data_IF_873459045304
#
_entry.id   IF_873459045304
#
_cell.length_a   1.000
_cell.length_b   1.000
_cell.length_c   1.000
_cell.angle_alpha   90.00
_cell.angle_beta   90.00
_cell.angle_gamma   90.00
#
_symmetry.space_group_name_H-M   'P 1'
#
loop_
_entity.id
_entity.type
_entity.pdbx_description
1 polymer ?
#
# COMPACT_ATOMS: atom_id res chain seq x y z
N UNK A 1 -7.89 45.86 29.92
CA UNK A 1 -6.81 45.37 28.49
C UNK A 1 -6.25 44.57 28.89
N UNK A 2 -5.73 44.15 30.01
CA UNK A 2 -4.36 43.05 30.33
C UNK A 2 -5.16 41.71 30.35
N UNK A 3 -6.13 41.70 30.44
CA UNK A 3 -6.64 40.03 30.15
C UNK A 3 -6.93 39.45 28.37
N UNK A 4 -7.07 40.05 28.01
CA UNK A 4 -7.85 40.48 26.65
C UNK A 4 -6.13 39.96 25.52
N UNK A 5 -4.97 40.12 26.34
CA UNK A 5 -3.62 40.18 25.98
C UNK A 5 -3.21 38.37 26.36
N UNK A 6 -3.82 37.88 27.41
CA UNK A 6 -3.42 36.78 27.76
C UNK A 6 -4.26 35.66 26.83
N UNK A 7 -5.79 35.99 26.43
CA UNK A 7 -6.81 35.27 26.35
C UNK A 7 -6.20 34.77 24.24
N UNK A 8 -5.23 36.22 23.98
CA UNK A 8 -5.13 35.54 22.40
C UNK A 8 -3.35 35.11 22.52
N UNK A 9 -2.74 35.01 23.89
CA UNK A 9 -1.58 34.58 23.58
C UNK A 9 -1.61 32.67 24.08
N UNK A 10 -2.81 32.49 24.63
CA UNK A 10 -3.09 31.28 24.90
C UNK A 10 -4.00 30.63 23.61
N UNK A 11 -4.23 31.12 22.47
CA UNK A 11 -4.65 30.56 21.61
C UNK A 11 -3.92 30.29 20.09
N UNK A 12 -2.75 31.28 20.60
CA UNK A 12 -1.50 31.09 19.56
C UNK A 12 -0.56 29.65 19.65
N UNK A 13 -0.89 28.96 21.06
CA UNK A 13 0.17 28.16 21.48
C UNK A 13 -1.07 26.50 21.33
N UNK A 14 -1.94 26.83 21.27
CA UNK A 14 -2.40 25.78 20.07
C UNK A 14 -2.09 25.08 18.43
N UNK A 15 -1.07 24.47 18.30
CA UNK A 15 -0.75 24.22 17.33
C UNK A 15 -0.91 22.87 17.05
N UNK A 16 -2.44 22.32 16.91
CA UNK A 16 -2.81 21.42 16.98
C UNK A 16 -2.26 20.79 15.29
N UNK A 17 -0.99 19.95 15.44
CA UNK A 17 -0.75 19.06 14.43
C UNK A 17 -1.83 17.98 14.00
N UNK A 18 -2.34 18.63 13.18
CA UNK A 18 -3.40 17.22 12.23
C UNK A 18 -2.64 16.52 11.84
N UNK A 19 -2.21 14.68 12.54
CA UNK A 19 -2.11 14.22 11.59
C UNK A 19 -2.90 13.74 9.88
N UNK A 20 -2.04 14.23 8.98
CA UNK A 20 -2.32 14.14 7.87
C UNK A 20 -2.50 12.31 7.24
N UNK A 21 -3.63 12.02 6.81
CA UNK A 21 -3.55 10.88 7.07
C UNK A 21 -3.18 10.57 5.56
N UNK A 22 -2.61 9.50 5.12
CA UNK A 22 -2.09 8.90 3.68
C UNK A 22 -3.37 8.99 3.00
N UNK A 23 -4.54 8.70 3.63
CA UNK A 23 -5.83 8.72 2.72
C UNK A 23 -6.35 9.88 2.29
N UNK A 24 -5.80 11.14 2.79
CA UNK A 24 -5.96 12.13 2.29
C UNK A 24 -5.63 12.56 0.75
N UNK A 25 -4.75 12.01 -0.09
CA UNK A 25 -4.29 12.40 -1.03
C UNK A 25 -4.82 11.08 -2.32
N UNK A 26 -5.43 11.83 -3.25
CA UNK A 26 -5.71 10.58 -4.47
C UNK A 26 -7.15 9.75 -4.23
N UNK A 27 -7.55 9.62 -5.20
CA UNK A 27 -8.70 8.20 -4.89
C UNK A 27 -8.29 7.05 -4.83
N UNK A 28 -8.95 6.52 -3.69
CA UNK A 28 -8.66 5.20 -2.94
C UNK A 28 -9.74 3.50 -3.88
N UNK A 29 -8.95 2.68 -3.96
CA UNK A 29 -9.86 1.98 -4.06
C UNK A 29 -9.99 0.47 -3.77
N UNK A 30 -10.39 -0.48 -2.64
CA UNK A 30 -10.30 -1.31 -1.77
C UNK A 30 -10.40 -2.34 -2.61
N UNK A 31 -9.15 -3.74 -2.67
CA UNK A 31 -8.78 -4.87 -3.55
C UNK A 31 -9.18 -5.73 -2.33
N UNK A 32 -9.60 -6.88 -2.72
CA UNK A 32 -9.28 -8.43 -2.15
C UNK A 32 -8.89 -8.99 -2.57
N UNK A 33 -7.98 -10.11 -1.96
CA UNK A 33 -6.85 -10.92 -2.33
C UNK A 33 -6.86 -12.49 -1.70
N UNK A 34 -7.18 -13.49 -2.53
CA UNK A 34 -7.73 -14.92 -1.76
C UNK A 34 -6.55 -15.61 -1.70
N UNK A 35 -5.34 -15.58 -2.90
CA UNK A 35 -4.22 -16.31 -3.33
C UNK A 35 -2.96 -15.36 -3.48
N UNK A 36 -2.27 -16.11 -2.75
CA UNK A 36 -0.79 -15.03 -2.54
C UNK A 36 -0.02 -15.05 -4.17
N UNK A 37 0.48 -14.52 -4.49
CA UNK A 37 0.93 -14.57 -5.61
C UNK A 37 1.56 -12.68 -6.90
N UNK A 38 1.57 -13.42 -7.99
CA UNK A 38 2.15 -11.80 -8.90
C UNK A 38 0.92 -11.43 -9.39
N UNK A 39 0.35 -10.26 -9.30
CA UNK A 39 -0.82 -9.51 -9.67
C UNK A 39 -0.39 -8.46 -10.62
N UNK A 40 -1.42 -8.43 -11.74
CA UNK A 40 -1.67 -7.35 -12.45
C UNK A 40 -2.55 -6.56 -12.98
N UNK A 41 -2.38 -5.32 -12.49
CA UNK A 41 -3.10 -4.38 -12.71
C UNK A 41 -2.73 -3.17 -14.45
N UNK A 42 -4.08 -3.73 -15.20
CA UNK A 42 -4.00 -3.19 -16.66
C UNK A 42 -4.78 -2.01 -16.98
N UNK A 43 -5.15 -1.09 -17.93
CA UNK A 43 -6.12 -0.69 -18.15
C UNK A 43 -7.91 -1.30 -18.06
N UNK A 44 -7.81 -2.23 -18.32
CA UNK A 44 -9.20 -3.35 -18.64
C UNK A 44 -9.27 -3.48 -17.18
N UNK A 45 -8.80 -3.43 -16.05
CA UNK A 45 -9.31 -3.21 -14.62
C UNK A 45 -9.74 -2.19 -14.22
N UNK A 46 -9.42 -1.10 -15.04
CA UNK A 46 -10.02 0.28 -14.27
C UNK A 46 -10.88 0.35 -15.42
N UNK A 47 -10.97 0.03 -16.38
CA UNK A 47 -12.19 0.38 -17.37
C UNK A 47 -13.47 -0.44 -16.33
N UNK A 48 -13.37 -1.94 -16.59
CA UNK A 48 -14.41 -2.44 -16.12
C UNK A 48 -14.90 -2.09 -14.92
N UNK A 49 -13.78 -1.66 -13.85
CA UNK A 49 -14.52 -1.10 -12.37
C UNK A 49 -14.54 0.28 -12.80
N UNK A 50 -15.44 0.97 -13.70
CA UNK A 50 -15.20 2.21 -13.93
C UNK A 50 -14.73 3.39 -13.13
N UNK A 51 -13.01 3.06 -13.17
CA UNK A 51 -12.51 3.55 -12.70
C UNK A 51 -11.43 4.72 -13.77
N UNK A 52 -11.92 6.36 -13.87
CA UNK A 52 -10.86 6.72 -14.69
C UNK A 52 -9.43 7.18 -14.80
N UNK A 53 -8.53 6.79 -15.87
CA UNK A 53 -7.05 7.46 -15.21
C UNK A 53 -6.84 8.53 -16.36
N UNK A 54 -8.07 9.60 -16.99
CA UNK A 54 -7.53 10.71 -17.16
C UNK A 54 -6.89 11.47 -16.76
N UNK A 55 -5.85 11.45 -16.89
CA UNK A 55 -4.74 12.69 -16.82
C UNK A 55 -3.94 12.03 -15.85
N UNK A 56 -4.13 11.06 -15.12
CA UNK A 56 -3.14 10.30 -14.30
C UNK A 56 -2.12 9.51 -14.62
N UNK A 57 -1.37 10.20 -14.31
CA UNK A 57 0.29 8.70 -14.93
C UNK A 57 0.52 7.69 -14.01
N UNK A 58 1.27 7.18 -14.73
CA UNK A 58 1.29 5.65 -14.74
C UNK A 58 2.43 5.29 -12.69
N UNK A 59 2.57 6.59 -12.94
CA UNK A 59 3.89 6.84 -11.45
C UNK A 59 2.89 7.00 -10.36
N UNK A 60 1.73 7.83 -10.50
CA UNK A 60 0.95 7.99 -9.69
C UNK A 60 -0.17 6.95 -8.88
N UNK A 61 0.10 5.58 -9.40
CA UNK A 61 -1.15 4.55 -8.85
C UNK A 61 0.01 3.76 -8.17
N UNK A 62 -0.07 3.47 -7.24
CA UNK A 62 0.38 3.19 -5.75
C UNK A 62 -0.91 1.69 -5.39
N UNK A 63 0.44 0.65 -4.79
CA UNK A 63 -0.68 -0.48 -4.01
C UNK A 63 -0.06 0.14 -2.40
N UNK A 64 -1.07 -0.25 -1.84
CA UNK A 64 -1.08 -0.13 -0.41
C UNK A 64 -1.51 -1.16 0.36
N UNK A 65 -0.71 -1.96 1.48
CA UNK A 65 -1.32 -2.72 2.42
C UNK A 65 -0.36 -3.04 3.64
N UNK A 66 -1.36 -3.48 4.42
CA UNK A 66 -1.23 -3.22 6.46
C UNK A 66 0.39 -3.79 6.32
N UNK A 67 0.88 -4.72 5.53
CA UNK A 67 1.99 -5.18 5.73
C UNK A 67 2.35 -6.53 7.14
N UNK A 68 1.18 -6.83 6.85
CA UNK A 68 0.95 -8.12 7.74
C UNK A 68 0.68 -9.46 7.31
N UNK A 69 2.00 -10.35 7.45
CA UNK A 69 1.42 -11.22 5.97
C UNK A 69 0.57 -12.41 6.72
N UNK A 70 -0.71 -12.30 6.47
CA UNK A 70 -1.94 -12.77 6.90
C UNK A 70 -2.23 -12.81 8.29
N UNK A 71 -1.56 -12.60 9.57
CA UNK A 71 -1.55 -12.62 10.59
C UNK A 71 -2.46 -11.86 11.15
N UNK A 72 -3.57 -11.87 12.37
CA UNK A 72 -3.95 -10.81 13.08
C UNK A 72 -2.85 -10.16 13.96
N UNK A 73 -2.73 -8.74 13.43
CA UNK A 73 -2.15 -7.57 14.89
C UNK A 73 -2.16 -8.32 16.46
N UNK A 74 -1.24 -8.49 17.05
CA UNK A 74 -1.61 -8.58 18.72
C UNK A 74 -2.38 -7.25 19.02
N UNK A 75 -3.51 -7.84 20.43
CA UNK A 75 -4.17 -6.51 20.13
C UNK A 75 -3.82 -5.35 21.10
N UNK A 76 -2.38 -5.63 21.56
CA UNK A 76 -1.95 -4.39 22.05
C UNK A 76 -1.23 -3.50 21.07
N UNK A 77 -1.10 -4.04 19.75
CA UNK A 77 -0.25 -3.20 19.04
C UNK A 77 -0.88 -2.31 18.26
N UNK A 78 -1.42 -1.60 18.52
CA UNK A 78 -2.67 -0.21 17.99
C UNK A 78 -1.48 0.67 16.92
N UNK A 79 -0.76 0.86 17.23
CA UNK A 79 0.64 2.07 16.35
C UNK A 79 0.70 1.42 15.11
N UNK A 80 0.71 0.33 14.50
CA UNK A 80 0.76 -0.59 13.31
C UNK A 80 -0.35 -0.87 12.44
N UNK A 81 -1.64 -0.32 12.77
CA UNK A 81 -3.14 -0.96 12.22
C UNK A 81 -2.89 0.85 11.66
N UNK A 82 -2.62 2.01 11.81
CA UNK A 82 -3.14 3.15 11.32
C UNK A 82 -2.82 3.40 10.14
N UNK A 83 -2.08 3.25 9.59
CA UNK A 83 -1.27 3.27 8.15
C UNK A 83 -0.25 1.81 7.40
N UNK A 84 -1.13 1.97 6.17
CA UNK A 84 -1.05 0.83 4.92
C UNK A 84 0.49 1.51 4.36
N UNK A 85 1.16 0.25 4.27
CA UNK A 85 2.31 0.41 3.85
C UNK A 85 2.17 0.62 2.22
N UNK A 86 3.18 1.12 1.51
CA UNK A 86 3.16 1.17 0.01
C UNK A 86 3.83 0.03 -0.24
N UNK A 87 3.58 -0.87 -1.18
CA UNK A 87 4.16 -2.46 -1.66
C UNK A 87 4.53 -2.19 -2.85
N UNK A 88 6.11 -2.43 -3.25
CA UNK A 88 6.47 -2.54 -4.28
C UNK A 88 6.16 -2.76 -6.00
N UNK A 89 5.93 -1.95 -6.65
CA UNK A 89 5.15 -2.64 -8.26
C UNK A 89 6.23 -1.91 -9.22
N UNK A 90 6.12 -2.72 -10.16
CA UNK A 90 7.24 -2.58 -11.47
C UNK A 90 5.77 -1.93 -12.18
N UNK A 91 6.10 -0.81 -12.70
CA UNK A 91 5.71 -0.75 -14.41
C UNK A 91 6.56 -1.45 -15.50
N UNK A 92 5.32 -1.74 -16.43
CA UNK A 92 6.42 -2.29 -17.95
C UNK A 92 5.26 -0.84 -18.82
N UNK A 93 5.63 -0.39 -19.22
CA UNK A 93 5.34 0.60 -20.26
C UNK A 93 5.99 1.74 -20.70
N UNK A 94 5.58 2.44 -21.51
CA UNK A 94 6.23 3.91 -21.86
C UNK A 94 6.47 5.21 -20.42
N UNK A 95 7.96 5.55 -20.57
CA UNK A 95 7.97 6.85 -19.45
C UNK A 95 7.18 7.97 -19.76
N UNK A 96 5.58 8.10 -20.30
CA UNK A 96 4.64 8.67 -20.57
C UNK A 96 4.24 9.18 -19.78
N UNK A 97 3.09 10.22 -19.85
CA UNK A 97 1.95 10.47 -18.45
C UNK A 97 1.10 10.11 -18.75
N UNK A 98 0.18 8.45 -19.79
CA UNK A 98 -0.43 7.89 -19.70
C UNK A 98 -0.25 6.78 -19.59
N UNK A 99 -1.38 5.81 -19.97
CA UNK A 99 -2.03 5.07 -19.10
C UNK A 99 -2.58 4.27 -20.41
N UNK A 100 -1.24 3.22 -21.07
CA UNK A 100 -1.96 2.84 -22.13
C UNK A 100 -2.59 1.31 -22.10
N UNK A 101 -3.44 1.06 -23.53
CA UNK A 101 -3.83 -0.40 -23.61
C UNK A 101 -3.16 -1.48 -22.80
N UNK A 102 -1.38 -1.46 -23.54
CA UNK A 102 -0.43 -2.64 -23.37
C UNK A 102 0.40 -2.49 -22.37
N UNK A 103 -0.11 -1.14 -21.24
CA UNK A 103 0.81 -1.15 -20.23
C UNK A 103 0.35 -1.77 -18.84
N UNK A 104 0.67 -1.88 -17.79
CA UNK A 104 0.41 -2.62 -17.01
C UNK A 104 1.57 -2.12 -15.85
N UNK A 105 1.16 -2.46 -14.20
CA UNK A 105 2.18 -2.91 -12.57
C UNK A 105 1.76 -3.79 -12.80
N UNK A 106 2.68 -4.62 -12.20
CA UNK A 106 2.76 -5.46 -11.52
C UNK A 106 3.11 -5.61 -10.05
N UNK A 107 2.97 -6.61 -8.93
CA UNK A 107 3.21 -6.57 -7.55
C UNK A 107 2.68 -7.87 -6.76
N UNK A 108 3.74 -8.03 -6.05
CA UNK A 108 3.17 -9.13 -5.20
C UNK A 108 2.34 -8.87 -3.89
N UNK A 109 1.19 -9.89 -3.89
CA UNK A 109 0.06 -9.50 -2.84
C UNK A 109 0.18 -10.74 -1.96
N UNK A 110 0.16 -10.70 -0.76
CA UNK A 110 -0.26 -12.46 -0.21
C UNK A 110 -1.91 -12.60 -0.04
N UNK A 111 -2.30 -13.80 0.35
CA UNK A 111 -3.19 -13.93 1.06
C UNK A 111 -3.35 -13.81 2.69
N UNK A 112 -4.46 -13.94 2.84
CA UNK A 112 -4.62 -14.13 4.66
C UNK A 112 -3.94 -15.44 5.35
N UNK A 113 -3.79 -15.91 4.69
CA UNK A 113 -2.73 -17.35 5.24
C UNK A 113 -0.97 -16.66 5.24
N UNK A 114 -0.59 -17.21 6.98
CA UNK A 114 0.44 -16.54 7.25
C UNK A 114 1.59 -17.72 6.60
N UNK A 115 2.76 -17.56 5.72
CA UNK A 115 3.70 -17.88 5.04
C UNK A 115 5.11 -17.73 5.77
N UNK A 116 5.64 -18.77 6.56
CA UNK A 116 7.27 -18.20 7.64
C UNK A 116 7.56 -19.81 7.05
N UNK A 117 9.17 -19.43 7.41
CA UNK A 117 10.32 -20.22 7.77
C UNK A 117 10.30 -20.99 8.87
N UNK A 118 10.19 -22.21 8.95
CA UNK A 118 10.39 -23.25 10.10
C UNK A 118 12.14 -23.51 9.94
N UNK A 119 12.69 -22.96 11.34
CA UNK A 119 13.96 -23.39 11.01
C UNK A 119 14.66 -24.65 12.00
N UNK A 120 13.53 -25.38 12.19
CA UNK A 120 13.45 -26.36 13.15
C UNK A 120 13.68 -27.20 12.09
N UNK A 121 12.54 -27.68 11.27
CA UNK A 121 12.27 -28.30 10.10
C UNK A 121 12.76 -28.27 8.65
N UNK A 122 13.63 -26.90 8.95
CA UNK A 122 14.25 -26.83 7.75
C UNK A 122 13.28 -26.30 6.03
N UNK A 123 11.52 -25.79 6.45
CA UNK A 123 11.13 -25.69 5.41
C UNK A 123 9.78 -24.46 5.77
N UNK A 124 9.33 -24.11 4.21
CA UNK A 124 8.58 -23.11 4.35
C UNK A 124 7.12 -23.55 4.77
N UNK A 125 6.55 -23.36 6.20
CA UNK A 125 5.18 -23.71 6.49
C UNK A 125 4.13 -22.54 6.16
N UNK A 126 2.63 -22.78 6.27
CA UNK A 126 1.50 -22.37 5.99
C UNK A 126 0.38 -22.64 7.27
N UNK A 127 0.71 -21.14 7.35
CA UNK A 127 0.01 -21.36 8.82
C UNK A 127 -1.85 -20.67 8.39
N UNK A 128 -2.99 -21.53 8.16
CA UNK A 128 -4.23 -20.86 7.77
C UNK A 128 -5.03 -19.89 8.89
N UNK A 129 -5.35 -18.42 7.99
CA UNK A 129 -6.22 -17.98 8.65
C UNK A 129 -7.75 -18.51 9.19
N UNK A 130 -8.12 -18.56 10.48
CA UNK A 130 -9.29 -19.35 11.09
C UNK A 130 -10.35 -17.34 10.91
N UNK A 131 -9.92 -16.61 10.65
CA UNK A 131 -10.87 -15.55 10.92
C UNK A 131 -11.67 -15.27 9.13
N UNK A 132 -10.53 -15.49 8.33
CA UNK A 132 -10.88 -14.82 6.90
C UNK A 132 -10.13 -15.70 5.92
N UNK A 133 -10.58 -15.97 4.81
CA UNK A 133 -9.57 -16.52 3.61
C UNK A 133 -9.38 -15.17 2.77
N UNK A 134 -9.77 -13.72 2.66
CA UNK A 134 -9.61 -12.84 2.12
C UNK A 134 -8.57 -11.55 2.68
N UNK A 135 -7.51 -11.55 2.16
CA UNK A 135 -6.47 -9.92 2.53
C UNK A 135 -6.99 -8.85 1.92
N UNK A 136 -7.04 -7.90 2.50
CA UNK A 136 -7.64 -6.47 1.62
C UNK A 136 -6.62 -5.33 1.46
N UNK A 137 -5.83 -5.07 -0.06
CA UNK A 137 -5.16 -4.08 0.21
C UNK A 137 -5.95 -2.55 -0.80
N UNK A 138 -5.02 -1.77 -1.19
CA UNK A 138 -5.95 -0.30 -1.51
C UNK A 138 -5.08 -0.07 -2.72
N UNK A 139 -5.67 0.69 -3.95
CA UNK A 139 -4.69 1.25 -4.98
C UNK A 139 -5.22 2.47 -4.99
N UNK A 140 -4.13 3.56 -5.10
CA UNK A 140 -4.13 4.66 -4.89
C UNK A 140 -3.70 5.47 -6.43
N UNK A 141 -4.99 6.33 -6.69
CA UNK A 141 -5.01 6.68 -8.03
C UNK A 141 -4.37 8.28 -7.69
N UNK A 142 -3.78 8.83 -8.81
CA UNK A 142 -3.29 10.27 -8.80
C UNK A 142 -3.16 10.75 -7.52
N UNK A 143 -2.72 10.40 -6.49
CA UNK A 143 -1.89 10.82 -5.53
C UNK A 143 -0.69 11.49 -5.63
N UNK A 144 0.54 11.28 -5.09
CA UNK A 144 1.91 11.22 -5.13
C UNK A 144 2.71 10.38 -5.78
N UNK A 145 3.64 10.35 -6.73
CA UNK A 145 4.21 9.67 -7.27
C UNK A 145 5.20 8.17 -6.41
N UNK A 146 5.21 7.22 -6.84
CA UNK A 146 5.80 5.98 -6.47
C UNK A 146 6.92 6.45 -6.11
N UNK A 147 7.45 5.86 -5.01
CA UNK A 147 8.68 5.62 -4.06
C UNK A 147 9.11 4.26 -4.83
N UNK A 148 9.99 4.38 -6.04
CA UNK A 148 10.57 3.48 -6.51
C UNK A 148 11.86 3.24 -5.33
N UNK A 149 11.52 2.22 -4.77
CA UNK A 149 12.74 1.09 -4.04
C UNK A 149 13.18 0.59 -4.93
N UNK A 150 14.64 0.19 -5.49
CA UNK A 150 14.94 -0.71 -6.34
C UNK A 150 16.23 -0.70 -5.78
N UNK A 151 16.03 -1.70 -4.64
CA UNK A 151 17.02 -2.41 -4.23
C UNK A 151 17.31 -3.38 -4.96
N UNK A 152 18.37 -2.86 -5.48
CA UNK A 152 19.27 -4.48 -6.22
C UNK A 152 19.42 -5.42 -5.16
N UNK A 153 18.98 -6.43 -6.05
CA UNK A 153 19.12 -7.79 -5.07
C UNK A 153 20.38 -8.49 -5.84
N UNK A 154 21.63 -7.90 -5.57
CA UNK A 154 22.54 -8.57 -6.03
C UNK A 154 22.80 -10.21 -5.56
N UNK A 155 22.36 -10.91 -6.80
CA UNK A 155 22.51 -12.33 -6.77
C UNK A 155 23.94 -12.59 -6.48
N UNK A 156 24.73 -12.72 -5.40
CA UNK A 156 26.00 -14.04 -5.51
C UNK A 156 25.87 -14.91 -5.86
N UNK A 157 25.76 -15.24 -7.34
CA UNK A 157 26.36 -16.85 -7.65
C UNK A 157 27.16 -17.37 -6.89
N UNK A 158 27.13 -18.47 -6.41
CA UNK A 158 28.53 -18.83 -5.06
C UNK A 158 28.92 -19.66 -6.56
N UNK A 159 29.84 -19.99 -7.28
CA UNK A 159 31.00 -20.45 -8.35
C UNK A 159 30.82 -22.06 -7.44
#
# INVERSE_FOLDING_TARGET
MRFHLIFFILFKVLNINAQTSILSNGDWVKIGVVESGIYKLDKNFFDNNNISLDGVSPDKIKIFGSGYNGALPQLNSLSNIINPKEIQSSFNGNSDSKFDDNEFLYFYLQSSDKIYYDSLENYLKTEKNIYTDTSYYFINIGGDSRKLVLDEIKYDFFD
#
